data_IF_213614959498
#
_entry.id   IF_213614959498
#
_cell.length_a   1.000
_cell.length_b   1.000
_cell.length_c   1.000
_cell.angle_alpha   90.00
_cell.angle_beta   90.00
_cell.angle_gamma   90.00
#
_symmetry.space_group_name_H-M   'P 1'
#
loop_
_entity.id
_entity.type
_entity.pdbx_description
1 polymer ?
#
# COMPACT_ATOMS: atom_id res chain seq x y z
N UNK A 1 -7.73 -24.70 3.09
CA UNK A 1 -8.76 -25.06 2.89
C UNK A 1 -10.00 -23.98 3.50
N UNK A 2 -9.65 -23.15 4.29
CA UNK A 2 -10.27 -22.07 4.67
C UNK A 2 -10.64 -20.82 3.67
N UNK A 3 -9.85 -20.66 2.45
CA UNK A 3 -10.40 -19.91 1.36
C UNK A 3 -10.81 -20.24 0.42
N UNK A 4 -10.59 -21.52 0.54
CA UNK A 4 -11.67 -22.90 -0.62
C UNK A 4 -13.31 -22.95 -0.02
N UNK A 5 -13.26 -22.88 0.84
CA UNK A 5 -14.68 -22.56 1.77
C UNK A 5 -15.25 -21.43 1.77
N UNK A 6 -14.51 -20.34 1.43
CA UNK A 6 -15.08 -18.99 1.32
C UNK A 6 -15.69 -18.46 0.01
N UNK A 7 -14.92 -19.36 -1.22
CA UNK A 7 -14.97 -19.17 -2.41
C UNK A 7 -15.96 -20.21 -3.00
N UNK A 8 -16.05 -21.08 -1.96
CA UNK A 8 -17.68 -21.55 -2.31
C UNK A 8 -18.57 -21.38 -1.68
N UNK A 9 -18.42 -20.56 -0.81
CA UNK A 9 -19.60 -20.01 0.26
C UNK A 9 -20.28 -18.97 -0.31
N UNK A 10 -19.63 -18.09 -0.74
CA UNK A 10 -19.92 -16.85 -1.38
C UNK A 10 -20.76 -16.69 -2.63
N UNK A 11 -20.77 -17.85 -3.71
CA UNK A 11 -21.78 -17.89 -4.67
C UNK A 11 -22.76 -18.52 -4.55
N UNK A 12 -22.76 -19.38 -3.20
CA UNK A 12 -23.72 -20.06 -3.05
C UNK A 12 -24.47 -19.21 -2.14
N UNK A 13 -24.53 -18.08 -1.27
CA UNK A 13 -24.84 -17.03 -0.62
C UNK A 13 -25.61 -15.92 -1.38
N UNK A 14 -24.99 -15.90 -2.27
CA UNK A 14 -25.63 -15.16 -3.51
C UNK A 14 -26.69 -15.80 -4.25
N UNK A 15 -26.35 -16.59 -4.69
CA UNK A 15 -27.58 -17.68 -5.15
C UNK A 15 -28.83 -17.72 -4.44
N UNK A 16 -28.50 -17.73 -3.33
CA UNK A 16 -29.87 -18.16 -2.27
C UNK A 16 -30.45 -16.89 -2.06
N UNK A 17 -29.75 -15.63 -1.79
CA UNK A 17 -30.25 -14.00 -2.14
C UNK A 17 -31.17 -13.95 -3.00
N UNK A 18 -30.73 -13.91 -3.88
CA UNK A 18 -31.43 -13.83 -6.14
C UNK A 18 -32.75 -14.76 -5.63
N UNK A 19 -32.57 -15.97 -5.09
CA UNK A 19 -34.12 -16.70 -4.97
C UNK A 19 -34.57 -16.07 -3.90
N UNK A 20 -34.23 -15.98 -2.73
CA UNK A 20 -35.21 -14.89 -2.00
C UNK A 20 -35.83 -14.13 -2.25
N UNK A 21 -34.78 -12.94 -2.27
CA UNK A 21 -35.40 -11.02 -3.15
C UNK A 21 -36.19 -11.52 -4.32
N UNK A 22 -35.67 -12.29 -5.25
CA UNK A 22 -36.46 -12.53 -6.41
C UNK A 22 -37.52 -13.07 -6.35
N UNK A 23 -37.67 -14.22 -5.63
CA UNK A 23 -39.03 -14.37 -4.93
C UNK A 23 -40.29 -13.95 -4.78
N UNK A 24 -39.57 -13.02 -3.12
CA UNK A 24 -40.44 -11.85 -2.59
C UNK A 24 -40.35 -10.40 -3.60
N UNK A 25 -39.88 -9.84 -4.48
CA UNK A 25 -39.89 -8.72 -5.02
C UNK A 25 -40.55 -8.95 -6.28
N UNK A 26 -40.16 -10.26 -7.04
CA UNK A 26 -40.35 -10.59 -8.57
C UNK A 26 -38.99 -10.06 -8.92
N UNK A 27 -38.89 -11.00 -10.38
CA UNK A 27 -37.35 -10.46 -11.63
C UNK A 27 -37.24 -9.14 -12.13
N UNK A 28 -38.24 -8.30 -12.01
CA UNK A 28 -37.82 -6.99 -13.01
C UNK A 28 -37.16 -6.45 -11.99
N UNK A 29 -38.06 -5.97 -10.21
CA UNK A 29 -37.58 -5.15 -9.95
C UNK A 29 -36.43 -5.82 -9.11
N UNK A 30 -35.64 -7.51 -9.10
CA UNK A 30 -34.42 -7.36 -9.20
C UNK A 30 -33.84 -7.18 -9.51
N UNK A 31 -33.68 -7.47 -10.91
CA UNK A 31 -33.10 -6.78 -12.18
C UNK A 31 -32.44 -5.27 -12.18
N UNK A 32 -33.48 -4.75 -11.59
CA UNK A 32 -33.26 -3.58 -11.43
C UNK A 32 -32.56 -2.49 -10.41
N UNK A 33 -32.99 -2.76 -9.25
CA UNK A 33 -31.73 -3.11 -8.21
C UNK A 33 -29.96 -3.36 -8.31
N UNK A 34 -29.90 -4.90 -9.48
CA UNK A 34 -28.69 -5.05 -9.54
C UNK A 34 -27.85 -3.89 -10.72
N UNK A 35 -29.08 -3.64 -11.68
CA UNK A 35 -28.32 -2.29 -12.35
C UNK A 35 -28.07 -1.51 -11.86
N UNK A 36 -28.77 -1.00 -10.90
CA UNK A 36 -28.98 0.22 -10.51
C UNK A 36 -27.46 0.40 -9.48
N UNK A 37 -27.01 -0.73 -8.84
CA UNK A 37 -26.18 -1.08 -7.95
C UNK A 37 -24.97 -1.07 -8.89
N UNK A 38 -24.51 -1.91 -10.02
CA UNK A 38 -23.79 -1.90 -10.61
C UNK A 38 -23.97 -0.20 -11.15
N UNK A 39 -24.32 0.45 -11.22
CA UNK A 39 -24.08 2.05 -11.98
C UNK A 39 -23.50 2.86 -10.98
N UNK A 40 -24.41 2.97 -9.74
CA UNK A 40 -23.96 3.52 -8.32
C UNK A 40 -22.34 2.80 -8.14
N UNK A 41 -22.04 1.90 -8.24
CA UNK A 41 -20.67 1.66 -7.23
C UNK A 41 -19.64 1.74 -8.41
N UNK A 42 -19.95 2.13 -10.09
CA UNK A 42 -19.25 1.97 -10.65
C UNK A 42 -18.58 3.27 -10.91
N UNK A 43 -19.52 4.62 -10.56
CA UNK A 43 -19.42 5.98 -10.22
C UNK A 43 -18.93 6.78 -9.01
N UNK A 44 -19.71 5.50 -8.07
CA UNK A 44 -18.77 6.23 -6.82
C UNK A 44 -16.90 5.50 -6.72
N UNK A 45 -16.92 4.14 -7.37
CA UNK A 45 -15.23 3.72 -7.98
C UNK A 45 -15.20 4.96 -8.33
N UNK A 46 -15.13 5.53 -9.58
CA UNK A 46 -14.09 6.29 -10.43
C UNK A 46 -14.38 7.37 -9.63
N UNK A 47 -15.00 8.27 -8.15
CA UNK A 47 -14.30 9.30 -7.60
C UNK A 47 -13.49 8.77 -7.02
N UNK A 48 -13.95 7.59 -5.68
CA UNK A 48 -13.11 7.37 -4.79
C UNK A 48 -11.17 6.76 -5.24
N UNK A 49 -11.37 6.21 -6.46
CA UNK A 49 -10.60 6.30 -7.34
C UNK A 49 -9.74 6.71 -7.16
N UNK A 50 -10.12 8.41 -8.86
CA UNK A 50 -9.09 9.57 -8.84
C UNK A 50 -8.57 10.23 -7.70
N UNK A 51 -9.50 10.27 -6.49
CA UNK A 51 -8.93 10.66 -4.94
C UNK A 51 -7.73 9.65 -4.72
N UNK A 52 -7.98 8.49 -4.55
CA UNK A 52 -6.51 7.61 -3.95
C UNK A 52 -5.30 8.16 -5.33
N UNK A 53 -5.89 8.41 -6.03
CA UNK A 53 -4.62 7.96 -7.38
C UNK A 53 -3.69 9.57 -6.60
N UNK A 54 -4.62 10.62 -6.52
CA UNK A 54 -4.23 11.93 -6.78
C UNK A 54 -3.25 12.02 -4.53
N UNK A 55 -3.99 11.34 -3.91
CA UNK A 55 -2.78 10.85 -2.89
C UNK A 55 -2.04 10.21 -2.89
N UNK A 56 -1.52 8.99 -3.60
CA UNK A 56 -0.45 8.41 -4.06
C UNK A 56 0.04 9.53 -5.05
N UNK A 57 0.11 9.97 -5.44
CA UNK A 57 0.98 11.18 -6.21
C UNK A 57 1.72 12.01 -5.28
N UNK A 58 0.56 12.83 -4.51
CA UNK A 58 1.17 13.41 -3.38
C UNK A 58 1.78 13.22 -2.40
N UNK A 59 1.84 11.43 -2.20
CA UNK A 59 3.13 11.38 -1.28
C UNK A 59 4.12 10.92 -1.99
N UNK A 60 4.40 10.43 -3.06
CA UNK A 60 5.76 10.66 -3.99
C UNK A 60 6.36 11.87 -3.91
N UNK A 61 5.38 13.13 -4.14
CA UNK A 61 5.88 14.29 -3.98
C UNK A 61 6.68 15.06 -3.12
N UNK A 62 5.80 14.33 -2.19
CA UNK A 62 6.59 14.90 -0.26
C UNK A 62 7.12 13.86 0.13
N UNK A 63 7.26 12.83 -0.12
CA UNK A 63 8.37 11.98 0.17
C UNK A 63 7.46 11.23 1.22
N UNK A 64 6.41 11.37 1.63
CA UNK A 64 5.98 10.52 2.36
C UNK A 64 5.62 8.92 2.10
N UNK A 65 5.60 8.13 2.86
CA UNK A 65 5.16 6.73 3.16
C UNK A 65 3.89 6.43 2.00
N UNK A 66 3.95 5.83 0.85
CA UNK A 66 2.44 5.99 0.35
C UNK A 66 2.23 4.25 0.34
N UNK A 67 1.99 3.63 1.57
CA UNK A 67 1.44 2.29 1.95
C UNK A 67 0.10 2.53 2.33
N UNK A 68 -0.32 3.72 2.89
CA UNK A 68 -1.68 4.01 3.21
C UNK A 68 -2.33 4.13 1.95
N UNK A 69 -2.53 5.30 1.07
CA UNK A 69 -2.85 5.36 0.18
C UNK A 69 -2.69 4.13 -0.88
N UNK A 70 -1.89 3.15 -1.10
CA UNK A 70 -1.75 2.32 -1.75
C UNK A 70 -2.97 1.51 -1.63
N UNK A 71 -2.98 1.26 0.10
CA UNK A 71 -3.71 0.12 0.52
C UNK A 71 -5.20 0.74 0.22
N UNK A 72 -5.67 2.10 0.56
CA UNK A 72 -6.87 2.57 -0.24
C UNK A 72 -7.85 2.14 -1.43
N UNK A 73 -6.24 2.37 -2.36
CA UNK A 73 -6.54 2.10 -3.82
C UNK A 73 -6.61 0.90 -4.42
N UNK A 74 -6.19 -0.21 -3.67
CA UNK A 74 -5.91 -1.61 -3.62
C UNK A 74 -7.44 -2.18 -3.06
N UNK A 75 -8.53 -1.72 -1.74
CA UNK A 75 -9.13 -1.76 -1.52
C UNK A 75 -10.26 -1.34 -2.37
N UNK A 76 -10.10 -0.24 -3.22
CA UNK A 76 -11.03 0.54 -3.90
C UNK A 76 -11.38 -0.18 -5.24
N UNK A 77 -10.51 -0.72 -5.95
CA UNK A 77 -10.22 -1.61 -7.06
C UNK A 77 -10.59 -2.74 -6.84
N UNK A 78 -10.54 -3.64 -5.72
CA UNK A 78 -10.81 -4.69 -4.80
C UNK A 78 -12.72 -4.27 -5.06
N UNK A 79 -13.07 -3.51 -3.99
CA UNK A 79 -14.96 -3.42 -4.31
C UNK A 79 -15.48 -2.80 -5.49
N UNK A 80 -14.45 -2.47 -6.29
CA UNK A 80 -14.67 -2.15 -7.89
C UNK A 80 -15.31 -3.68 -8.61
N UNK A 81 -14.42 -4.62 -8.63
CA UNK A 81 -14.28 -5.58 -8.66
C UNK A 81 -15.42 -6.87 -8.54
N UNK A 82 -15.94 -6.76 -7.09
CA UNK A 82 -16.77 -7.19 -6.63
C UNK A 82 -18.33 -6.38 -7.28
N UNK A 83 -18.47 -5.11 -7.26
CA UNK A 83 -19.30 -4.55 -7.73
C UNK A 83 -19.74 -4.93 -8.88
N UNK A 84 -18.78 -4.89 -10.13
CA UNK A 84 -18.96 -5.97 -11.32
C UNK A 84 -19.21 -7.40 -11.37
N UNK A 85 -19.60 -7.48 -10.51
CA UNK A 85 -19.58 -9.39 -10.50
C UNK A 85 -21.12 -8.84 -9.41
N UNK A 86 -22.10 -9.22 -10.26
CA UNK A 86 -23.88 -8.76 -9.84
C UNK A 86 -23.88 -10.21 -8.78
N UNK A 87 -24.49 -9.21 -7.24
CA UNK A 87 -24.00 -10.19 -6.29
C UNK A 87 -25.20 -8.69 -5.02
N UNK A 88 -26.25 -9.74 -4.28
CA UNK A 88 -26.92 -8.85 -3.12
C UNK A 88 -25.54 -8.76 -2.14
N UNK A 89 -24.83 -9.66 -1.50
CA UNK A 89 -24.15 -10.02 -0.50
C UNK A 89 -22.72 -9.08 -0.82
N UNK A 90 -22.23 -9.52 -2.55
CA UNK A 90 -20.77 -8.58 -3.24
C UNK A 90 -20.93 -7.23 -3.35
N UNK A 91 -22.53 -7.03 -3.36
CA UNK A 91 -22.48 -5.57 -4.01
C UNK A 91 -22.10 -4.93 -2.02
N UNK A 92 -22.89 -5.18 -1.54
CA UNK A 92 -22.91 -4.86 0.26
C UNK A 92 -21.82 -4.40 0.30
N UNK A 93 -20.91 -5.66 0.27
CA UNK A 93 -19.69 -5.57 0.98
C UNK A 93 -18.40 -4.84 0.03
N UNK A 94 -18.82 -4.20 -1.29
CA UNK A 94 -18.27 -3.72 -1.84
C UNK A 94 -18.57 -2.44 -1.89
N UNK A 95 -19.76 -1.80 -1.29
CA UNK A 95 -20.44 -0.24 -1.20
C UNK A 95 -19.96 -0.20 0.21
N UNK A 96 -19.40 -1.37 1.24
CA UNK A 96 -18.74 -0.76 2.45
C UNK A 96 -17.69 -0.89 2.44
N UNK A 97 -16.41 -1.37 1.34
CA UNK A 97 -15.51 -0.80 1.15
C UNK A 97 -15.05 0.26 0.32
N UNK A 98 -16.02 0.83 -0.43
CA UNK A 98 -16.04 2.43 -1.16
C UNK A 98 -16.40 3.59 0.05
N UNK A 99 -16.82 3.21 1.38
CA UNK A 99 -16.69 3.89 2.36
C UNK A 99 -15.53 4.45 3.26
N UNK A 100 -14.72 5.66 2.62
CA UNK A 100 -13.62 6.22 3.64
C UNK A 100 -13.16 5.60 5.25
N UNK A 101 -14.27 5.46 5.90
CA UNK A 101 -14.17 5.14 7.40
C UNK A 101 -14.10 4.00 7.47
N UNK A 102 -14.98 2.78 6.70
CA UNK A 102 -14.89 1.45 6.70
C UNK A 102 -12.96 0.99 6.15
N UNK A 103 -12.89 1.71 4.99
CA UNK A 103 -11.50 1.27 4.82
C UNK A 103 -10.52 1.72 6.12
N UNK A 104 -10.79 2.47 6.74
CA UNK A 104 -9.57 3.03 7.32
C UNK A 104 -9.47 2.09 8.92
N UNK A 105 -10.67 1.74 9.07
CA UNK A 105 -11.18 0.48 10.08
C UNK A 105 -10.74 -0.99 9.19
N UNK A 106 -10.65 -1.58 7.99
CA UNK A 106 -10.02 -2.29 7.85
C UNK A 106 -8.41 -2.37 7.43
N UNK A 107 -7.88 -0.82 7.33
CA UNK A 107 -6.53 -1.02 7.22
C UNK A 107 -6.19 -0.74 8.66
N UNK A 108 -6.70 -0.22 9.86
CA UNK A 108 -5.97 -0.73 10.91
C UNK A 108 -6.31 -1.52 11.27
N UNK A 109 -7.17 -2.57 11.25
CA UNK A 109 -7.51 -4.11 12.02
C UNK A 109 -6.60 -4.87 10.94
N UNK A 110 -5.81 -4.89 9.49
CA UNK A 110 -5.00 -5.58 8.85
C UNK A 110 -3.71 -5.21 9.37
N UNK A 111 -2.95 -3.90 9.84
CA UNK A 111 -2.08 -3.56 10.16
C UNK A 111 -1.60 -3.90 11.15
N UNK A 112 -2.54 -4.44 12.54
CA UNK A 112 -2.15 -5.18 13.75
C UNK A 112 -1.64 -5.86 13.21
N UNK A 113 -2.20 -6.96 12.14
CA UNK A 113 -1.91 -8.57 12.03
C UNK A 113 -0.94 -8.81 11.11
N UNK A 114 -0.56 -7.49 10.20
CA UNK A 114 0.52 -7.32 9.15
C UNK A 114 1.40 -6.58 9.28
N UNK A 115 2.87 -6.80 10.17
CA UNK A 115 4.18 -6.19 9.88
C UNK A 115 4.99 -5.54 8.91
N UNK A 116 3.55 -4.32 7.96
CA UNK A 116 4.36 -3.90 7.58
C UNK A 116 5.81 -3.35 7.75
N UNK A 117 6.97 -3.64 7.15
CA UNK A 117 8.26 -3.58 7.19
C UNK A 117 8.32 -2.11 6.12
N UNK A 118 8.11 -1.18 6.84
CA UNK A 118 8.06 -0.03 6.18
C UNK A 118 9.61 0.39 5.39
N UNK A 119 9.97 0.18 4.17
CA UNK A 119 11.02 0.66 3.37
C UNK A 119 11.09 1.67 3.54
N UNK A 120 12.05 2.09 4.87
CA UNK A 120 12.30 3.75 5.05
C UNK A 120 13.89 3.91 4.21
N UNK A 121 13.09 4.55 3.08
CA UNK A 121 14.54 4.69 2.83
C UNK A 121 14.83 6.10 2.60
N UNK A 122 15.11 6.42 4.44
CA UNK A 122 15.61 7.70 4.68
C UNK A 122 16.62 7.25 5.23
N UNK A 123 18.04 8.28 5.24
CA UNK A 123 19.34 8.10 6.36
C UNK A 123 18.84 7.22 7.36
N UNK A 124 19.18 6.44 7.48
CA UNK A 124 19.10 5.44 9.18
C UNK A 124 19.59 7.28 9.77
N UNK A 125 19.06 7.24 11.13
CA UNK A 125 19.79 8.19 11.86
C UNK A 125 21.05 7.27 12.11
N UNK A 126 22.21 7.38 11.95
CA UNK A 126 23.38 7.26 12.27
C UNK A 126 23.27 6.99 13.98
N UNK A 127 23.49 5.57 14.85
CA UNK A 127 23.71 5.77 15.91
C UNK A 127 24.63 7.05 16.21
N UNK A 128 23.93 7.89 17.12
CA UNK A 128 24.33 9.01 17.98
C UNK A 128 25.69 8.15 18.54
N UNK A 129 27.14 8.22 18.81
CA UNK A 129 27.93 7.91 19.80
C UNK A 129 27.80 8.18 20.92
N UNK A 130 27.34 7.06 21.50
CA UNK A 130 27.47 6.87 23.12
C UNK A 130 28.44 8.29 23.71
N UNK A 131 28.48 9.25 24.10
CA UNK A 131 29.46 9.91 25.16
C UNK A 131 30.64 9.01 25.79
N UNK A 132 30.33 7.24 25.80
CA UNK A 132 31.04 6.88 26.23
C UNK A 132 32.26 6.05 25.55
N UNK A 133 31.76 6.40 24.50
CA UNK A 133 32.54 5.75 22.94
C UNK A 133 33.69 6.47 22.45
N UNK A 134 34.16 7.99 23.46
CA UNK A 134 35.38 8.46 22.76
C UNK A 134 36.60 7.98 23.28
N UNK A 135 37.00 6.76 22.26
CA UNK A 135 38.58 6.36 22.44
C UNK A 135 39.21 7.68 22.37
N UNK A 136 40.05 7.90 23.55
CA UNK A 136 40.71 8.93 23.66
C UNK A 136 42.31 8.36 23.03
N UNK A 137 42.85 8.61 21.81
CA UNK A 137 43.31 7.95 21.17
C UNK A 137 44.93 8.61 20.86
N UNK A 138 45.82 8.37 21.92
CA UNK A 138 47.33 9.25 21.25
C UNK A 138 47.68 9.25 20.27
N UNK A 139 48.05 9.88 19.34
CA UNK A 139 49.01 9.92 17.88
C UNK A 139 50.13 10.20 18.02
N UNK A 140 50.56 9.93 17.42
CA UNK A 140 52.32 10.33 17.20
C UNK A 140 52.54 10.46 15.44
N UNK A 141 52.44 12.52 15.10
CA UNK A 141 53.09 12.39 14.42
C UNK A 141 54.05 11.80 13.21
N UNK A 142 53.79 11.21 12.45
CA UNK A 142 55.50 10.61 12.02
C UNK A 142 55.79 11.77 10.68
N UNK A 143 56.70 12.77 10.99
CA UNK A 143 57.04 13.57 9.52
C UNK A 143 57.60 12.41 8.80
N UNK A 144 57.19 12.01 7.48
CA UNK A 144 57.52 11.36 6.31
C UNK A 144 59.11 11.76 5.56
N UNK A 145 60.06 11.25 6.10
CA UNK A 145 61.38 11.35 5.56
C UNK A 145 61.00 11.55 4.20
N UNK A 146 61.13 12.88 3.57
CA UNK A 146 61.07 12.80 1.83
C UNK A 146 62.30 12.14 1.24
N UNK A 147 62.49 10.64 0.90
CA UNK A 147 63.29 10.22 -0.01
C UNK A 147 63.09 10.54 -1.26
N UNK A 148 63.95 10.78 -2.05
CA UNK A 148 63.87 11.37 -3.13
C UNK A 148 63.48 9.73 -4.21
N UNK A 149 62.10 10.54 -4.42
CA UNK A 149 61.65 8.83 -5.47
C UNK A 149 62.17 8.53 -6.59
N UNK A 150 63.29 9.71 -7.07
CA UNK A 150 63.73 9.80 -8.55
C UNK A 150 65.44 9.69 -8.14
N UNK A 151 65.83 8.74 -9.45
CA UNK A 151 67.25 9.28 -9.54
C UNK A 151 67.49 10.52 -10.50
N UNK A 152 68.32 11.12 -10.20
CA UNK A 152 68.62 12.45 -10.77
C UNK A 152 68.76 11.92 -12.38
N UNK A 153 67.98 12.28 -13.38
CA UNK A 153 68.38 11.81 -14.30
C UNK A 153 69.15 12.59 -15.24
N UNK A 154 70.19 12.36 -16.12
CA UNK A 154 71.53 12.79 -16.86
C UNK A 154 70.88 14.34 -17.73
N UNK A 155 69.52 14.59 -17.60
CA UNK A 155 69.28 15.75 -18.46
C UNK A 155 68.81 16.93 -17.11
N UNK A 156 69.37 16.43 -16.34
CA UNK A 156 69.12 18.17 -15.04
C UNK A 156 70.74 18.61 -14.84
N UNK A 157 71.53 18.14 -15.40
CA UNK A 157 73.00 19.18 -15.05
C UNK A 157 73.23 20.09 -15.99
N UNK A 158 72.48 21.18 -14.87
CA UNK A 158 73.55 22.44 -15.33
C UNK A 158 74.16 23.32 -13.88
#
# INVERSE_FOLDING_TARGET
MWLFALFLAVPLIEIALFVEVGGAIGLWPTLLIVVLTAVLGTALMRNQGALAMAQIRDSFNTLRDPAEPLAHGAMILFAGALLLTPGFFTDSVGFALLVPPVRRAVYRWLGKRVQVQSFSTGPQPRPTPRPDDVIDGEFTEVSPEKRPTHRPSGWTRH
#
